data_IF_968265194725
#
_entry.id   IF_968265194725
#
_cell.length_a   1.000
_cell.length_b   1.000
_cell.length_c   1.000
_cell.angle_alpha   90.00
_cell.angle_beta   90.00
_cell.angle_gamma   90.00
#
_symmetry.space_group_name_H-M   'P 1'
#
loop_
_entity.id
_entity.type
_entity.pdbx_description
1 polymer ?
#
# COMPACT_ATOMS: atom_id res chain seq x y z
N UNK A 1 6.20 -15.86 1.25
CA UNK A 1 6.24 -15.27 2.50
C UNK A 1 4.46 -14.59 2.52
N UNK A 2 4.43 -14.62 3.79
CA UNK A 2 3.01 -14.26 3.64
C UNK A 2 2.06 -12.59 3.76
N UNK A 3 1.68 -12.35 3.25
CA UNK A 3 1.18 -10.72 2.70
C UNK A 3 -0.58 -10.89 3.54
N UNK A 4 -0.57 -10.34 4.52
CA UNK A 4 -2.12 -10.34 5.39
C UNK A 4 -2.42 -9.08 5.07
N UNK A 5 -4.10 -9.23 4.44
CA UNK A 5 -5.37 -8.54 4.34
C UNK A 5 -5.81 -8.04 5.63
N UNK A 6 -6.26 -6.78 5.72
CA UNK A 6 -7.57 -6.64 6.77
C UNK A 6 -8.54 -6.77 5.89
N UNK A 7 -10.24 -7.26 6.33
CA UNK A 7 -10.68 -7.24 5.67
C UNK A 7 -11.85 -5.78 6.29
N UNK A 8 -11.49 -5.51 6.87
CA UNK A 8 -12.12 -4.28 7.62
C UNK A 8 -10.84 -2.96 8.06
N UNK A 9 -10.92 -1.46 7.80
CA UNK A 9 -10.03 -0.75 8.21
C UNK A 9 -11.05 0.27 8.62
N UNK A 10 -10.42 0.56 10.14
CA UNK A 10 -11.26 1.26 10.85
C UNK A 10 -11.49 3.11 10.34
N UNK A 11 -12.49 3.25 9.97
CA UNK A 11 -12.68 4.92 9.60
C UNK A 11 -13.19 4.72 7.83
N UNK A 12 -12.66 3.49 7.57
CA UNK A 12 -12.87 3.69 5.97
C UNK A 12 -13.85 2.40 5.15
N UNK A 13 -14.28 1.07 6.57
CA UNK A 13 -15.01 0.31 6.51
C UNK A 13 -14.27 -0.69 5.61
N UNK A 14 -15.36 -1.66 5.10
CA UNK A 14 -15.11 -2.25 4.62
C UNK A 14 -14.11 -2.44 3.09
N UNK A 15 -12.94 -3.43 3.00
CA UNK A 15 -12.00 -3.12 1.90
C UNK A 15 -11.66 -3.68 0.59
N UNK A 16 -12.51 -4.61 0.72
CA UNK A 16 -12.75 -5.83 -0.62
C UNK A 16 -11.45 -6.45 -1.57
N UNK A 17 -10.31 -6.10 -0.65
CA UNK A 17 -9.01 -6.11 -0.70
C UNK A 17 -8.89 -7.50 -1.77
N UNK A 18 -9.13 -8.82 -1.32
CA UNK A 18 -9.11 -9.76 -1.97
C UNK A 18 -10.00 -10.08 -3.64
N UNK A 19 -11.19 -9.01 -3.81
CA UNK A 19 -11.54 -8.89 -4.72
C UNK A 19 -11.20 -7.91 -5.80
N UNK A 20 -10.91 -7.06 -5.48
CA UNK A 20 -9.77 -5.87 -6.33
C UNK A 20 -8.59 -6.83 -6.37
N UNK A 21 -7.73 -7.22 -5.78
CA UNK A 21 -6.90 -8.12 -6.12
C UNK A 21 -6.81 -8.99 -7.36
N UNK A 22 -8.03 -10.13 -7.37
CA UNK A 22 -8.23 -11.22 -8.12
C UNK A 22 -8.73 -10.59 -9.49
N UNK A 23 -9.82 -9.15 -9.34
CA UNK A 23 -9.98 -8.83 -10.55
C UNK A 23 -8.41 -7.81 -11.31
N UNK A 24 -7.26 -7.45 -10.78
CA UNK A 24 -6.50 -7.20 -11.21
C UNK A 24 -6.00 -5.33 -11.07
N UNK A 25 -7.13 -4.82 -10.13
CA UNK A 25 -7.34 -3.78 -9.73
C UNK A 25 -6.45 -2.96 -8.66
N UNK A 26 -6.04 -4.14 -7.65
CA UNK A 26 -5.03 -4.29 -6.41
C UNK A 26 -3.79 -4.77 -7.13
N UNK A 27 -2.76 -3.86 -7.72
CA UNK A 27 -1.67 -4.52 -8.25
C UNK A 27 -0.10 -4.54 -7.59
N UNK A 28 -0.16 -3.78 -6.37
CA UNK A 28 1.03 -3.87 -5.08
C UNK A 28 0.31 -3.41 -4.09
N UNK A 29 1.39 -3.72 -2.94
CA UNK A 29 0.90 -3.21 -1.31
C UNK A 29 1.78 -2.37 -0.42
N UNK A 30 1.55 -1.31 -0.02
CA UNK A 30 2.55 -0.69 0.72
C UNK A 30 2.95 -1.15 1.90
N UNK A 31 4.30 -1.59 2.49
CA UNK A 31 4.49 -2.65 3.91
C UNK A 31 5.63 -2.04 4.34
N UNK A 32 5.81 -2.09 5.50
CA UNK A 32 6.79 -1.47 6.46
C UNK A 32 7.65 -3.44 6.63
N UNK A 33 9.04 -2.98 6.18
CA UNK A 33 10.02 -4.48 5.79
C UNK A 33 11.37 -3.44 6.36
N UNK A 34 11.71 -3.45 7.70
CA UNK A 34 12.86 -3.17 8.67
C UNK A 34 13.67 -4.30 8.35
N UNK A 35 13.41 -5.17 7.99
CA UNK A 35 14.91 -6.39 7.67
C UNK A 35 14.68 -6.50 6.62
N UNK A 36 14.68 -5.66 5.65
CA UNK A 36 14.64 -6.25 4.19
C UNK A 36 14.41 -7.26 3.24
N UNK A 37 13.08 -7.62 3.34
CA UNK A 37 12.72 -9.21 3.22
C UNK A 37 12.16 -9.57 1.62
N UNK A 38 11.53 -8.25 1.61
CA UNK A 38 11.16 -8.45 0.21
C UNK A 38 11.77 -8.13 -0.86
N UNK A 39 12.20 -9.11 -2.46
CA UNK A 39 12.70 -8.82 -3.37
C UNK A 39 12.24 -9.45 -4.35
N UNK A 40 12.55 -9.66 -5.68
CA UNK A 40 12.07 -10.22 -6.73
C UNK A 40 11.97 -11.93 -6.51
N UNK A 41 11.30 -12.47 -7.15
CA UNK A 41 11.49 -13.67 -7.29
C UNK A 41 10.60 -14.78 -6.17
N UNK A 42 10.45 -14.01 -4.77
CA UNK A 42 9.95 -14.13 -4.17
C UNK A 42 8.46 -14.27 -4.14
N UNK A 43 7.99 -15.63 -3.88
CA UNK A 43 6.25 -16.56 -3.72
C UNK A 43 5.58 -15.75 -2.70
N UNK A 44 4.36 -14.64 -2.69
CA UNK A 44 3.77 -14.24 -1.90
C UNK A 44 2.64 -14.88 -2.18
N UNK A 45 2.17 -15.37 -0.25
CA UNK A 45 0.81 -15.95 -0.13
C UNK A 45 -0.12 -14.70 0.43
N UNK A 46 -0.75 -14.22 -0.16
CA UNK A 46 -2.01 -13.45 0.04
C UNK A 46 -2.88 -13.69 1.03
N UNK A 47 -3.08 -13.67 1.68
CA UNK A 47 -4.10 -14.53 2.68
C UNK A 47 -4.94 -13.76 3.64
N UNK A 48 -5.97 -13.59 4.34
CA UNK A 48 -6.51 -13.01 5.32
C UNK A 48 -6.85 -13.85 6.50
N UNK A 49 -6.90 -13.62 7.92
CA UNK A 49 -7.40 -14.63 8.95
C UNK A 49 -6.07 -15.18 9.12
N UNK A 50 -4.51 -14.50 9.26
CA UNK A 50 -3.27 -15.05 9.19
C UNK A 50 -3.17 -15.47 10.91
N UNK A 51 -2.65 -16.72 11.10
CA UNK A 51 -2.79 -17.49 12.78
C UNK A 51 -4.55 -16.89 13.64
N UNK A 52 -4.92 -17.81 12.69
CA UNK A 52 -6.70 -17.46 13.13
C UNK A 52 -7.14 -18.80 12.47
N UNK A 53 -8.47 -19.40 13.07
CA UNK A 53 -8.69 -20.56 12.23
C UNK A 53 -9.56 -20.19 11.05
N UNK A 54 -9.64 -19.30 10.94
CA UNK A 54 -10.34 -18.36 9.52
C UNK A 54 -9.15 -18.15 8.75
N UNK A 55 -7.68 -18.19 8.44
CA UNK A 55 -6.99 -18.30 7.52
C UNK A 55 -7.50 -18.97 6.22
N UNK A 56 -7.02 -18.02 5.12
CA UNK A 56 -7.55 -18.45 4.05
C UNK A 56 -6.46 -17.70 2.88
N UNK A 57 -5.33 -18.21 2.21
CA UNK A 57 -4.90 -17.86 1.17
C UNK A 57 -5.22 -18.06 0.01
N UNK A 58 -5.59 -16.88 -0.39
CA UNK A 58 -6.72 -16.46 -1.56
C UNK A 58 -5.93 -16.12 -3.30
N UNK A 59 -4.50 -15.73 -2.78
CA UNK A 59 -3.64 -16.03 -4.27
C UNK A 59 -2.13 -15.95 -3.71
N UNK A 60 -1.54 -16.86 -4.71
CA UNK A 60 0.13 -16.59 -4.36
C UNK A 60 0.83 -16.24 -5.64
N UNK A 61 1.19 -14.97 -5.74
CA UNK A 61 1.69 -14.52 -7.06
C UNK A 61 3.27 -14.58 -6.72
N UNK A 62 4.29 -14.46 -7.60
CA UNK A 62 5.99 -13.77 -7.51
C UNK A 62 5.99 -12.44 -7.23
N UNK A 63 6.34 -12.02 -6.21
CA UNK A 63 7.04 -10.69 -6.03
C UNK A 63 7.39 -10.57 -7.37
N UNK A 64 7.23 -9.32 -7.87
CA UNK A 64 8.36 -8.88 -9.48
C UNK A 64 9.51 -8.06 -8.76
N UNK A 65 9.10 -7.12 -7.93
CA UNK A 65 10.42 -6.23 -7.04
C UNK A 65 9.42 -5.18 -6.15
N UNK A 66 10.49 -4.61 -5.38
CA UNK A 66 10.19 -3.63 -4.44
C UNK A 66 10.84 -2.54 -4.50
N UNK A 67 10.10 -1.43 -4.65
CA UNK A 67 10.61 0.24 -4.13
C UNK A 67 10.18 0.68 -2.89
N UNK A 68 11.49 1.24 -2.64
CA UNK A 68 11.34 2.10 -0.89
C UNK A 68 10.55 3.32 -1.62
N UNK A 69 9.23 3.34 -0.27
CA UNK A 69 8.46 4.59 -0.51
C UNK A 69 8.57 5.25 0.98
N UNK A 70 8.56 6.40 1.36
CA UNK A 70 8.71 7.47 2.26
C UNK A 70 7.65 8.00 1.75
N UNK A 71 6.51 8.39 3.15
CA UNK A 71 5.44 9.24 3.15
C UNK A 71 5.84 10.50 4.36
N UNK A 72 6.27 11.56 4.71
CA UNK A 72 6.32 12.40 5.27
C UNK A 72 5.16 13.71 5.44
N UNK A 73 4.76 13.58 6.88
CA UNK A 73 3.54 14.63 7.23
C UNK A 73 4.46 16.46 7.31
N UNK A 74 4.29 17.17 6.39
CA UNK A 74 5.10 17.86 6.65
C UNK A 74 3.81 19.55 7.19
N UNK A 75 4.57 19.54 8.45
CA UNK A 75 3.62 20.79 9.31
C UNK A 75 2.12 20.65 9.56
N UNK A 76 1.69 20.67 10.69
CA UNK A 76 0.40 21.06 10.81
C UNK A 76 0.23 22.39 10.61
N UNK A 77 -0.39 22.23 9.71
CA UNK A 77 -0.97 23.86 8.88
C UNK A 77 -2.05 23.85 9.20
N UNK A 78 -2.83 24.73 10.44
CA UNK A 78 -3.95 24.68 10.96
C UNK A 78 -4.85 26.11 10.43
N UNK A 79 -4.60 26.20 8.72
CA UNK A 79 -5.07 26.67 7.90
C UNK A 79 -6.45 26.17 6.96
N UNK A 80 -6.02 24.55 6.66
CA UNK A 80 -6.70 23.71 5.73
C UNK A 80 -7.83 22.93 6.13
N UNK A 81 -8.99 23.35 6.25
CA UNK A 81 -10.05 22.25 6.83
C UNK A 81 -10.18 21.06 6.77
N UNK A 82 -9.08 20.52 6.15
CA UNK A 82 -8.68 18.83 5.84
C UNK A 82 -6.61 18.93 5.74
N UNK A 83 -6.52 19.17 7.10
CA UNK A 83 -5.15 19.62 7.85
C UNK A 83 -4.20 18.60 6.95
N UNK A 84 -3.12 19.11 6.64
CA UNK A 84 -2.16 18.93 5.72
C UNK A 84 -2.22 17.90 5.04
N UNK A 85 -1.45 17.82 3.72
CA UNK A 85 -1.23 16.78 2.61
C UNK A 85 0.30 15.93 3.01
N UNK A 86 0.36 15.25 2.80
CA UNK A 86 1.72 14.42 3.33
C UNK A 86 2.40 14.70 2.05
N UNK A 87 3.81 14.79 1.68
CA UNK A 87 4.68 14.38 0.51
C UNK A 87 5.12 12.76 0.46
N UNK A 88 4.85 12.39 -0.36
CA UNK A 88 5.09 11.01 -0.97
C UNK A 88 6.27 10.98 -1.98
N UNK A 89 7.25 9.94 -0.98
CA UNK A 89 8.69 9.57 -1.91
C UNK A 89 8.67 8.38 -2.41
N UNK A 90 9.34 7.99 -3.84
CA UNK A 90 9.22 6.91 -4.27
C UNK A 90 10.59 6.79 -5.01
N UNK A 91 11.46 5.93 -4.29
CA UNK A 91 13.21 5.46 -4.41
C UNK A 91 13.52 7.67 -4.30
N UNK A 92 13.28 8.35 -3.39
CA UNK A 92 13.56 9.38 -3.57
C UNK A 92 13.05 10.97 -4.29
N UNK A 93 12.27 9.41 -5.26
CA UNK A 93 11.72 10.61 -6.08
C UNK A 93 10.09 10.99 -5.46
N UNK A 94 10.08 12.42 -5.41
CA UNK A 94 8.86 13.35 -4.86
C UNK A 94 7.81 12.93 -5.86
N UNK A 95 6.58 12.48 -5.34
CA UNK A 95 5.59 12.09 -6.67
C UNK A 95 4.28 13.35 -6.46
N UNK A 96 3.74 13.73 -7.88
CA UNK A 96 2.87 14.79 -8.20
C UNK A 96 1.76 14.12 -7.22
N UNK A 97 0.89 15.02 -7.24
CA UNK A 97 -0.84 14.70 -6.46
C UNK A 97 -1.30 13.67 -7.60
N UNK A 98 -1.21 13.68 -9.14
CA UNK A 98 -1.90 12.77 -10.14
C UNK A 98 -0.97 10.97 -9.73
N UNK A 99 -0.18 11.23 -9.26
CA UNK A 99 1.01 10.11 -9.08
C UNK A 99 0.80 9.45 -8.00
N UNK A 100 -0.08 10.57 -6.92
CA UNK A 100 -0.40 9.86 -5.63
C UNK A 100 -1.63 9.06 -5.09
N UNK A 101 -2.72 9.78 -6.65
CA UNK A 101 -4.12 9.27 -6.48
C UNK A 101 -3.68 7.93 -7.49
N UNK A 102 -2.93 8.01 -8.64
CA UNK A 102 -2.77 6.68 -8.76
C UNK A 102 -2.36 5.24 -8.10
N UNK A 103 -1.23 5.34 -7.29
CA UNK A 103 -0.75 5.26 -6.39
C UNK A 103 -1.91 4.60 -5.04
N UNK A 104 -2.95 4.97 -5.06
CA UNK A 104 -3.36 4.98 -3.71
C UNK A 104 -4.71 4.14 -4.56
N UNK A 105 -5.19 4.31 -5.79
CA UNK A 105 -6.01 3.42 -6.05
C UNK A 105 -5.36 1.64 -6.47
N UNK A 106 -4.16 1.86 -7.07
CA UNK A 106 -3.70 0.87 -7.44
C UNK A 106 -3.44 -0.22 -5.94
N UNK A 107 -2.60 0.15 -4.79
CA UNK A 107 -3.01 0.27 -3.53
C UNK A 107 -4.51 -0.67 -3.09
N UNK A 108 -5.23 -0.22 -4.16
CA UNK A 108 -6.99 -0.86 -3.47
C UNK A 108 -7.54 0.22 -2.68
N UNK A 109 -7.53 1.20 -2.37
CA UNK A 109 -8.24 2.62 -2.18
C UNK A 109 -8.90 3.51 -3.05
N UNK A 110 -10.06 3.81 -2.55
CA UNK A 110 -10.96 4.35 -3.28
C UNK A 110 -10.21 6.01 -3.99
N UNK A 111 -9.69 6.41 -3.19
CA UNK A 111 -9.23 7.70 -3.33
C UNK A 111 -7.65 7.71 -2.52
N UNK A 112 -6.89 9.20 -2.74
CA UNK A 112 -5.70 9.62 -2.04
C UNK A 112 -6.37 10.16 -0.55
N UNK A 113 -7.19 10.53 -0.33
CA UNK A 113 -7.79 11.15 0.73
C UNK A 113 -7.81 9.54 2.20
N UNK A 114 -8.38 8.53 1.54
CA UNK A 114 -8.48 7.32 2.16
C UNK A 114 -7.27 6.40 2.49
N UNK A 115 -6.32 6.61 1.61
CA UNK A 115 -5.19 6.92 1.54
C UNK A 115 -4.10 7.22 2.92
N UNK A 116 -4.31 8.64 2.63
CA UNK A 116 -3.86 9.53 4.10
C UNK A 116 -4.60 9.19 4.81
N UNK A 117 -5.98 9.15 5.23
CA UNK A 117 -6.45 8.02 6.34
C UNK A 117 -6.33 7.16 7.27
N UNK A 118 -5.51 6.08 6.13
CA UNK A 118 -4.90 5.21 6.65
C UNK A 118 -3.28 5.10 6.87
N UNK A 119 -2.64 6.05 6.31
CA UNK A 119 -1.35 6.37 6.09
C UNK A 119 -0.93 7.91 7.50
N UNK A 120 -1.87 7.98 8.23
CA UNK A 120 -1.99 9.11 9.43
C UNK A 120 -0.92 9.93 9.70
N UNK A 121 0.32 9.14 10.00
CA UNK A 121 1.79 9.59 10.59
C UNK A 121 3.32 9.41 9.51
N UNK A 122 4.11 9.89 9.63
CA UNK A 122 5.21 9.44 8.83
C UNK A 122 5.44 7.94 8.53
N UNK A 123 6.02 7.44 7.59
CA UNK A 123 5.74 6.44 6.96
C UNK A 123 7.14 5.45 6.33
N UNK A 124 8.14 4.79 6.31
CA UNK A 124 9.04 4.18 6.03
C UNK A 124 9.04 2.82 5.76
N UNK A 125 8.91 2.46 4.22
CA UNK A 125 9.12 0.82 3.93
C UNK A 125 8.89 0.43 2.34
N UNK A 126 8.11 -0.38 1.97
CA UNK A 126 8.41 -0.88 0.68
C UNK A 126 6.94 -0.56 0.37
N UNK A 127 7.05 -0.44 -1.32
CA UNK A 127 5.94 -0.97 -2.30
C UNK A 127 6.37 -2.29 -2.54
N UNK A 128 5.53 -3.30 -2.75
CA UNK A 128 5.82 -4.67 -2.78
C UNK A 128 4.91 -4.90 -4.41
N UNK A 129 5.42 -5.30 -5.40
CA UNK A 129 5.07 -5.20 -6.49
C UNK A 129 4.66 -6.98 -6.99
N UNK A 130 3.25 -7.10 -7.45
CA UNK A 130 3.14 -8.35 -8.13
C UNK A 130 2.99 -8.36 -9.60
N UNK A 131 3.15 -6.77 -10.18
CA UNK A 131 2.87 -6.43 -11.53
C UNK A 131 4.03 -5.81 -11.97
N UNK A 132 3.87 -5.57 -13.39
CA UNK A 132 5.94 -4.61 -13.99
C UNK A 132 5.81 -3.36 -13.77
N UNK A 133 4.12 -2.90 -13.12
CA UNK A 133 4.16 -1.48 -12.73
C UNK A 133 5.20 -1.13 -11.87
N UNK A 134 6.09 0.13 -12.22
CA UNK A 134 6.83 0.69 -11.18
C UNK A 134 6.42 2.74 -11.46
N UNK A 135 6.84 2.76 -9.63
CA UNK A 135 6.38 4.22 -10.03
C UNK A 135 7.76 5.07 -9.98
N UNK A 136 9.35 4.84 -9.55
CA UNK A 136 10.32 5.33 -9.95
C UNK A 136 10.73 5.05 -11.61
N UNK A 137 10.94 4.56 -11.84
CA UNK A 137 10.53 4.51 -13.64
C UNK A 137 10.08 5.98 -14.46
#
# INVERSE_FOLDING_TARGET
MILSFRKYIQYLGPTSFKEKILAGEKIHSIRRDEKDRWRSGRKIQMAYGVRTKYYECFASPLCSGAEKIKIKWTGRDYKLPLGSIPEIFIEGKKLSYEECEELSQNDGFESFSDFCIYFDHDFEGKIIHWTEKRYSK
#
